data_IF_996095244585
#
_entry.id   IF_996095244585
#
_cell.length_a   1.000
_cell.length_b   1.000
_cell.length_c   1.000
_cell.angle_alpha   90.00
_cell.angle_beta   90.00
_cell.angle_gamma   90.00
#
_symmetry.space_group_name_H-M   'P 1'
#
loop_
_entity.id
_entity.type
_entity.pdbx_description
1 polymer ?
#
# COMPACT_ATOMS: atom_id res chain seq x y z
N UNK A 1 42.44 -14.66 44.01
CA UNK A 1 41.70 -13.46 43.92
C UNK A 1 41.46 -13.18 42.54
N UNK A 2 40.77 -13.87 42.10
CA UNK A 2 40.11 -13.54 40.16
C UNK A 2 38.83 -13.66 40.58
N UNK A 3 38.13 -12.29 39.69
CA UNK A 3 37.07 -11.81 39.27
C UNK A 3 36.48 -12.76 38.60
N UNK A 4 35.11 -12.65 38.73
CA UNK A 4 34.20 -13.46 37.71
C UNK A 4 34.36 -12.56 35.89
N UNK A 5 34.09 -13.16 34.80
CA UNK A 5 33.83 -12.35 34.11
C UNK A 5 31.77 -12.22 33.81
N UNK A 6 31.16 -11.10 33.65
CA UNK A 6 30.34 -10.90 33.52
C UNK A 6 29.67 -10.89 31.98
N UNK A 7 28.53 -12.52 32.22
CA UNK A 7 27.98 -12.99 31.00
C UNK A 7 27.00 -11.53 30.50
N UNK A 8 27.20 -10.78 29.32
CA UNK A 8 26.53 -9.98 29.11
C UNK A 8 25.23 -10.61 28.17
N UNK A 9 24.06 -10.60 28.72
CA UNK A 9 22.97 -11.25 28.49
C UNK A 9 22.77 -11.25 26.31
N UNK A 10 22.70 -12.24 25.56
CA UNK A 10 22.01 -11.90 24.71
C UNK A 10 20.61 -11.75 24.97
N UNK A 11 19.98 -10.50 24.20
CA UNK A 11 18.85 -9.77 24.22
C UNK A 11 18.51 -10.96 23.07
N UNK A 12 17.29 -11.93 23.86
CA UNK A 12 16.01 -12.14 23.21
C UNK A 12 15.84 -11.11 22.02
N UNK A 13 15.89 -11.42 20.64
CA UNK A 13 14.76 -10.89 19.68
C UNK A 13 13.37 -11.24 19.99
N UNK A 14 13.07 -10.62 21.05
CA UNK A 14 11.76 -10.76 21.11
C UNK A 14 10.66 -10.49 19.64
N UNK A 15 9.91 -12.22 18.96
CA UNK A 15 9.00 -12.21 18.17
C UNK A 15 8.27 -10.85 18.31
N UNK A 16 8.41 -10.17 18.43
CA UNK A 16 7.41 -8.98 18.25
C UNK A 16 7.23 -8.41 16.74
N UNK A 17 6.68 -9.54 16.29
CA UNK A 17 6.34 -9.11 14.23
C UNK A 17 5.51 -8.25 14.57
N UNK A 18 5.52 -6.90 13.81
CA UNK A 18 4.07 -6.19 13.20
C UNK A 18 3.06 -7.27 12.63
N UNK A 19 1.72 -7.19 13.42
CA UNK A 19 0.60 -7.49 13.27
C UNK A 19 -0.24 -6.40 13.01
N UNK A 20 -0.31 -6.23 11.55
CA UNK A 20 -1.59 -5.57 11.07
C UNK A 20 -2.77 -5.90 11.28
N UNK A 21 -3.80 -5.28 12.17
CA UNK A 21 -5.19 -5.75 12.79
C UNK A 21 -5.76 -4.57 12.74
N UNK A 22 -6.63 -4.11 11.93
CA UNK A 22 -7.59 -3.28 11.76
C UNK A 22 -8.92 -3.30 12.27
N UNK A 23 -9.15 -2.76 13.62
CA UNK A 23 -10.55 -2.88 14.47
C UNK A 23 -12.00 -2.46 13.01
N UNK A 24 -12.90 -3.03 13.01
CA UNK A 24 -14.13 -2.48 12.15
C UNK A 24 -14.68 -0.98 11.91
N UNK A 25 -14.62 -0.32 13.32
CA UNK A 25 -14.57 1.22 12.74
C UNK A 25 -13.64 1.54 12.16
N UNK A 26 -12.14 1.40 12.33
CA UNK A 26 -11.00 1.98 11.47
C UNK A 26 -11.35 1.41 10.18
N UNK A 27 -11.46 0.46 9.97
CA UNK A 27 -12.01 -0.26 8.20
C UNK A 27 -13.06 0.81 7.56
N UNK A 28 -14.07 0.93 8.49
CA UNK A 28 -15.01 2.04 8.35
C UNK A 28 -14.85 3.11 7.75
N UNK A 29 -14.29 3.77 9.06
CA UNK A 29 -13.64 5.08 8.65
C UNK A 29 -12.73 5.51 7.53
N UNK A 30 -11.87 4.45 7.14
CA UNK A 30 -10.73 4.49 6.24
C UNK A 30 -12.11 4.83 4.82
N UNK A 31 -12.38 3.60 4.66
CA UNK A 31 -13.91 4.13 3.11
C UNK A 31 -14.67 5.13 3.54
N UNK A 32 -14.94 5.56 3.93
CA UNK A 32 -16.04 6.95 4.25
C UNK A 32 -14.47 7.65 3.77
N UNK A 33 -13.14 8.22 4.41
CA UNK A 33 -12.79 9.05 4.45
C UNK A 33 -12.31 9.21 2.35
N UNK A 34 -11.53 7.80 2.06
CA UNK A 34 -11.63 7.44 0.53
C UNK A 34 -12.43 8.00 0.11
N UNK A 35 -13.69 7.93 0.25
CA UNK A 35 -15.30 8.41 -0.46
C UNK A 35 -14.86 9.96 -0.66
N UNK A 36 -14.57 10.58 0.90
CA UNK A 36 -14.93 11.68 1.39
C UNK A 36 -13.44 12.66 0.33
N UNK A 37 -12.34 12.11 -0.04
CA UNK A 37 -11.17 12.32 -0.92
C UNK A 37 -11.83 12.76 -2.26
N UNK A 38 -12.88 12.04 -2.74
CA UNK A 38 -13.11 12.07 -4.49
C UNK A 38 -14.04 13.01 -4.33
N UNK A 39 -14.96 13.18 -3.57
CA UNK A 39 -16.01 13.76 -3.41
C UNK A 39 -15.49 15.66 -3.40
N UNK A 40 -14.41 15.24 -2.39
CA UNK A 40 -14.00 17.02 -2.06
C UNK A 40 -13.27 17.34 -3.46
N UNK A 41 -12.35 16.63 -4.32
CA UNK A 41 -12.09 16.59 -5.03
C UNK A 41 -12.97 17.66 -6.39
N UNK A 42 -14.06 16.59 -6.57
CA UNK A 42 -15.06 16.86 -7.38
C UNK A 42 -15.64 18.51 -7.27
N UNK A 43 -16.00 18.51 -5.84
CA UNK A 43 -16.28 19.72 -5.50
C UNK A 43 -15.54 21.00 -5.65
N UNK A 44 -14.10 20.84 -5.60
CA UNK A 44 -13.35 22.08 -5.89
C UNK A 44 -13.25 22.22 -7.35
N UNK A 45 -13.53 21.08 -7.85
CA UNK A 45 -13.35 21.09 -9.80
C UNK A 45 -14.63 22.04 -10.02
N UNK A 46 -15.39 21.90 -9.29
CA UNK A 46 -16.41 22.74 -10.00
C UNK A 46 -16.84 24.38 -9.44
N UNK A 47 -15.59 24.22 -7.90
CA UNK A 47 -15.26 26.22 -7.38
C UNK A 47 -14.50 26.86 -8.42
N UNK A 48 -13.62 26.05 -9.49
CA UNK A 48 -12.91 27.27 -9.99
C UNK A 48 -13.39 27.36 -11.51
N UNK A 49 -14.34 26.80 -12.38
CA UNK A 49 -15.07 27.26 -13.34
C UNK A 49 -14.97 28.84 -13.63
N UNK A 50 -14.98 29.17 -12.57
CA UNK A 50 -15.48 31.31 -12.78
C UNK A 50 -14.26 31.55 -13.02
N UNK A 51 -12.55 31.96 -12.90
CA UNK A 51 -12.02 33.01 -13.44
C UNK A 51 -10.59 32.64 -14.43
N UNK A 52 -10.80 32.81 -15.84
CA UNK A 52 -9.11 32.77 -16.32
C UNK A 52 -8.67 33.55 -15.81
N UNK A 53 -7.32 33.52 -16.19
CA UNK A 53 -6.31 34.14 -15.48
C UNK A 53 -5.57 34.20 -14.35
N UNK A 54 -4.96 33.25 -13.67
CA UNK A 54 -3.65 33.73 -13.07
C UNK A 54 -2.51 32.62 -13.56
N UNK A 55 -1.39 32.81 -14.50
CA UNK A 55 -0.91 31.88 -14.78
C UNK A 55 0.41 31.87 -13.22
N UNK A 56 1.12 30.72 -12.52
CA UNK A 56 1.51 30.96 -12.03
C UNK A 56 2.80 31.44 -12.12
N UNK A 57 3.54 31.92 -11.27
CA UNK A 57 4.35 32.92 -10.96
C UNK A 57 5.98 32.58 -11.00
N UNK A 58 7.01 32.02 -11.11
CA UNK A 58 8.59 31.86 -11.81
C UNK A 58 9.10 31.34 -10.41
N UNK A 59 8.29 31.02 -9.37
CA UNK A 59 9.11 31.31 -7.90
C UNK A 59 8.54 30.43 -6.94
N UNK A 60 8.14 29.30 -7.13
CA UNK A 60 7.50 27.93 -6.63
C UNK A 60 9.00 26.58 -7.14
N UNK A 61 9.99 26.48 -6.78
CA UNK A 61 10.34 25.55 -7.38
C UNK A 61 10.77 24.02 -6.73
N UNK A 62 9.77 23.83 -6.12
CA UNK A 62 9.19 22.21 -5.42
C UNK A 62 7.60 22.14 -5.48
N UNK A 63 7.31 22.20 -6.25
CA UNK A 63 5.85 21.69 -6.82
C UNK A 63 5.31 20.74 -6.07
N UNK A 64 5.28 20.57 -4.88
CA UNK A 64 4.58 20.45 -3.61
C UNK A 64 3.30 20.71 -3.25
N UNK A 65 2.46 20.12 -4.48
CA UNK A 65 1.07 20.62 -3.87
C UNK A 65 0.06 20.34 -2.48
N UNK A 66 0.56 21.47 -1.94
CA UNK A 66 0.78 21.24 -0.07
C UNK A 66 -0.68 22.02 0.05
N UNK A 67 -1.60 22.23 -0.75
CA UNK A 67 -2.87 23.03 -0.72
C UNK A 67 -4.20 21.96 -0.22
N UNK A 68 -3.88 20.76 -0.77
CA UNK A 68 -5.05 19.43 -0.13
C UNK A 68 -4.80 18.97 0.68
N UNK A 69 -3.47 18.46 1.34
CA UNK A 69 -3.06 18.04 2.34
C UNK A 69 -3.79 18.26 3.56
N UNK A 70 -3.74 19.82 3.71
CA UNK A 70 -4.22 20.20 5.33
C UNK A 70 -4.93 19.81 5.60
N UNK A 71 -6.31 19.84 5.10
CA UNK A 71 -8.04 19.80 4.90
C UNK A 71 -8.37 18.25 5.28
N UNK A 72 -7.34 17.42 5.24
CA UNK A 72 -8.09 15.86 5.42
C UNK A 72 -8.19 15.67 6.83
N UNK A 73 -9.72 14.99 7.53
CA UNK A 73 -9.66 14.78 8.86
C UNK A 73 -8.93 13.84 9.46
N UNK A 74 -8.43 13.84 10.54
CA UNK A 74 -7.47 13.43 11.58
C UNK A 74 -8.62 12.68 12.18
N UNK A 75 -8.17 11.01 12.25
CA UNK A 75 -8.79 10.18 13.09
C UNK A 75 -8.42 10.17 14.37
N UNK A 76 -9.08 9.52 15.47
CA UNK A 76 -8.62 9.40 16.42
C UNK A 76 -6.97 9.06 16.79
N UNK A 77 -6.13 8.93 17.22
CA UNK A 77 -5.03 8.24 17.40
C UNK A 77 -5.09 6.37 18.08
N UNK A 78 -3.76 6.37 16.91
CA UNK A 78 -3.69 5.03 16.79
C UNK A 78 -3.14 4.69 15.75
N UNK A 79 -3.56 3.43 14.79
CA UNK A 79 -2.68 2.77 13.71
C UNK A 79 -2.90 3.11 12.27
N UNK A 80 -4.04 4.10 12.95
CA UNK A 80 -4.10 4.81 11.26
C UNK A 80 -3.27 6.16 11.06
N UNK A 81 -2.37 6.41 12.05
CA UNK A 81 -1.34 7.33 12.44
C UNK A 81 -0.30 6.53 11.91
N UNK A 82 0.05 5.33 11.71
CA UNK A 82 1.38 4.97 11.48
C UNK A 82 1.92 5.37 9.95
N UNK A 83 2.59 5.23 9.52
CA UNK A 83 3.72 5.39 7.87
C UNK A 83 3.55 4.09 7.50
N UNK A 84 2.57 3.33 6.36
CA UNK A 84 1.79 2.37 6.23
C UNK A 84 1.70 2.65 4.64
N UNK A 85 1.63 1.91 3.82
CA UNK A 85 1.38 1.72 2.05
C UNK A 85 -0.28 1.36 2.37
N UNK A 86 -0.28 2.31 1.40
CA UNK A 86 -1.79 1.24 1.02
C UNK A 86 -2.36 1.72 -0.64
N UNK A 87 -3.03 0.33 -0.98
CA UNK A 87 -4.06 0.54 -2.56
C UNK A 87 -5.20 0.98 -2.47
N UNK A 88 -6.26 1.98 -2.96
CA UNK A 88 -7.26 2.07 -3.12
C UNK A 88 -7.59 1.75 -4.27
N UNK A 89 -8.79 0.61 -4.04
CA UNK A 89 -9.34 -0.06 -5.55
C UNK A 89 -10.89 0.60 -6.02
N UNK A 90 -11.28 1.54 -6.81
CA UNK A 90 -12.58 1.72 -7.20
C UNK A 90 -13.25 0.37 -7.95
N UNK A 91 -14.09 -0.04 -7.89
CA UNK A 91 -14.90 -0.72 -9.05
C UNK A 91 -15.90 -0.33 -9.79
N UNK A 92 -16.74 -0.88 -10.69
CA UNK A 92 -18.23 -0.46 -11.26
C UNK A 92 -18.77 -1.46 -11.55
N UNK A 93 -19.75 -2.16 -11.18
CA UNK A 93 -20.71 -3.46 -12.05
C UNK A 93 -19.48 -4.44 -12.26
N UNK A 94 -19.02 -4.84 -10.91
CA UNK A 94 -17.83 -5.57 -11.05
C UNK A 94 -16.48 -5.64 -11.69
N UNK A 95 -16.29 -4.83 -12.11
CA UNK A 95 -15.18 -4.75 -13.47
C UNK A 95 -13.84 -3.39 -12.21
N UNK A 96 -12.74 -3.40 -12.92
CA UNK A 96 -12.01 -2.36 -11.98
C UNK A 96 -12.42 -0.96 -12.94
N UNK A 97 -12.58 0.11 -12.34
CA UNK A 97 -11.92 1.08 -12.95
C UNK A 97 -11.56 2.44 -12.44
N UNK A 98 -10.30 1.74 -11.66
CA UNK A 98 -9.45 2.44 -11.01
C UNK A 98 -8.60 1.82 -9.90
N UNK A 99 -7.09 1.98 -9.69
CA UNK A 99 -6.65 1.26 -8.65
C UNK A 99 -4.83 1.97 -8.72
N UNK A 100 -5.02 2.78 -7.68
CA UNK A 100 -3.49 3.20 -7.56
C UNK A 100 -3.31 3.07 -5.90
N UNK A 101 -1.82 3.04 -5.70
CA UNK A 101 -1.33 2.41 -4.36
C UNK A 101 0.40 3.31 -4.05
N UNK A 102 0.91 3.06 -2.95
CA UNK A 102 1.71 2.99 -2.53
C UNK A 102 2.31 1.78 -1.46
N UNK A 103 3.31 1.04 -1.90
CA UNK A 103 3.99 0.11 -1.01
C UNK A 103 4.44 0.77 -0.09
N UNK A 104 4.92 1.86 0.50
CA UNK A 104 5.25 2.53 1.86
C UNK A 104 4.40 3.44 1.91
N UNK A 105 4.60 3.78 3.36
CA UNK A 105 3.58 5.14 3.58
C UNK A 105 4.86 6.12 3.74
N UNK A 106 4.56 7.25 3.39
CA UNK A 106 5.55 8.29 3.20
C UNK A 106 4.78 9.21 4.65
N UNK A 107 3.74 9.25 5.14
CA UNK A 107 3.49 9.87 6.09
C UNK A 107 2.37 9.31 7.08
N UNK A 108 0.90 9.56 7.79
CA UNK A 108 0.11 8.70 8.23
C UNK A 108 -1.08 8.07 6.70
N UNK A 109 -1.35 6.85 7.52
CA UNK A 109 -1.68 5.73 6.84
C UNK A 109 -3.46 6.40 6.40
N UNK A 110 -4.48 7.03 7.07
CA UNK A 110 -4.99 7.83 6.92
C UNK A 110 -4.91 9.11 6.09
N UNK A 111 -3.76 9.73 5.45
CA UNK A 111 -3.16 10.42 4.37
C UNK A 111 -3.02 9.42 3.50
N UNK A 112 -2.28 9.00 3.61
CA UNK A 112 -1.89 7.63 2.51
C UNK A 112 -3.24 7.55 1.44
N UNK A 113 -4.48 6.87 1.90
CA UNK A 113 -5.37 6.85 2.04
C UNK A 113 -6.13 7.76 1.04
N UNK A 114 -6.22 8.81 1.63
CA UNK A 114 -6.93 9.82 0.93
C UNK A 114 -5.93 10.33 -0.62
N UNK A 115 -5.27 10.44 -0.31
CA UNK A 115 -3.87 10.91 -1.54
C UNK A 115 -4.49 9.14 -2.66
N UNK A 116 -3.82 8.37 -1.98
CA UNK A 116 -4.35 6.86 -3.32
C UNK A 116 -6.19 7.00 -3.64
N UNK A 117 -7.04 7.13 -3.26
CA UNK A 117 -8.56 6.77 -3.31
C UNK A 117 -8.17 8.72 -4.58
N UNK A 118 -7.94 9.42 -4.69
CA UNK A 118 -8.25 10.41 -4.99
C UNK A 118 -6.89 9.91 -6.57
N UNK A 119 -6.29 9.70 -5.93
CA UNK A 119 -5.23 9.33 -7.60
C UNK A 119 -6.08 8.13 -8.36
N UNK A 120 -6.44 7.13 -7.51
CA UNK A 120 -6.91 6.12 -8.10
C UNK A 120 -8.47 6.67 -8.93
N UNK A 121 -9.22 7.56 -8.67
CA UNK A 121 -10.09 8.33 -8.95
C UNK A 121 -9.95 8.66 -10.53
N UNK A 122 -8.76 9.64 -10.44
CA UNK A 122 -8.53 10.37 -11.13
C UNK A 122 -6.89 10.44 -12.02
N UNK A 123 -6.42 10.05 -11.66
CA UNK A 123 -4.86 10.00 -12.25
C UNK A 123 -4.32 8.57 -12.62
N UNK A 124 -5.04 7.56 -12.78
CA UNK A 124 -5.11 6.08 -13.10
C UNK A 124 -5.33 6.17 -14.71
N UNK A 125 -3.75 6.25 -15.33
CA UNK A 125 -3.77 6.22 -17.09
C UNK A 125 -4.62 5.56 -17.79
N UNK A 126 -5.16 4.46 -17.13
CA UNK A 126 -5.85 3.37 -17.89
C UNK A 126 -7.09 3.99 -17.96
N UNK A 127 -8.06 4.77 -17.06
CA UNK A 127 -9.25 4.99 -17.06
C UNK A 127 -9.93 6.88 -17.77
N UNK A 128 -10.49 7.23 -17.22
CA UNK A 128 -10.73 8.25 -17.68
C UNK A 128 -10.83 9.22 -16.08
N UNK A 129 -10.56 10.40 -15.55
CA UNK A 129 -11.30 10.89 -14.62
C UNK A 129 -12.67 9.95 -14.01
N UNK A 130 -13.09 9.92 -12.87
CA UNK A 130 -14.24 9.73 -12.20
C UNK A 130 -15.02 10.88 -12.28
N UNK A 131 -16.67 10.83 -12.66
CA UNK A 131 -17.40 11.88 -12.66
C UNK A 131 -18.28 11.45 -11.29
N UNK A 132 -18.53 12.90 -10.63
CA UNK A 132 -19.58 12.88 -9.35
C UNK A 132 -20.80 11.75 -9.92
N UNK A 133 -21.48 11.54 -11.41
CA UNK A 133 -22.45 10.81 -11.61
C UNK A 133 -22.22 9.22 -11.27
N UNK A 134 -20.52 8.74 -11.50
CA UNK A 134 -19.95 7.42 -10.94
C UNK A 134 -20.05 7.30 -9.98
N UNK A 135 -20.12 8.45 -8.56
CA UNK A 135 -19.41 7.80 -7.53
C UNK A 135 -20.46 7.22 -6.56
N UNK A 136 -21.94 7.59 -6.56
CA UNK A 136 -22.57 6.71 -5.95
C UNK A 136 -22.77 5.27 -6.38
N UNK A 137 -22.11 4.70 -8.04
CA UNK A 137 -22.08 3.58 -8.13
C UNK A 137 -21.04 2.55 -7.99
N UNK A 138 -19.60 3.66 -7.37
CA UNK A 138 -18.84 2.70 -7.46
C UNK A 138 -18.47 1.88 -6.00
N UNK A 139 -17.77 0.98 -6.11
CA UNK A 139 -17.65 -0.45 -5.20
C UNK A 139 -15.75 0.18 -4.53
N UNK A 140 -16.06 0.02 -3.77
CA UNK A 140 -14.68 -0.23 -3.05
C UNK A 140 -13.88 -0.59 -2.21
N UNK A 141 -12.52 -1.22 -2.64
CA UNK A 141 -11.71 -1.66 -1.97
C UNK A 141 -10.34 -1.18 -1.01
N UNK A 142 -9.66 -1.37 0.15
CA UNK A 142 -8.67 -0.59 0.40
C UNK A 142 -7.58 -1.99 0.80
N UNK A 143 -6.62 -1.66 0.54
CA UNK A 143 -5.39 -3.17 0.44
C UNK A 143 -4.47 -2.13 1.47
N UNK A 144 -4.23 -2.38 2.76
CA UNK A 144 -3.70 -1.51 3.94
C UNK A 144 -2.43 -2.61 3.81
N UNK A 145 -1.07 -1.98 3.70
CA UNK A 145 0.58 -3.12 3.56
C UNK A 145 0.93 -2.74 4.69
N UNK A 146 1.25 -3.74 5.74
CA UNK A 146 2.16 -3.49 6.61
C UNK A 146 3.73 -2.96 6.30
N UNK A 147 4.68 -3.27 7.15
CA UNK A 147 5.83 -3.41 7.12
C UNK A 147 6.49 -4.28 6.27
N UNK A 148 7.38 -3.64 5.06
CA UNK A 148 8.18 -4.82 4.18
C UNK A 148 9.67 -4.65 4.78
N UNK A 149 9.61 -6.08 5.42
CA UNK A 149 10.46 -7.05 5.86
C UNK A 149 11.24 -7.74 4.57
N UNK A 150 13.14 -7.83 5.23
CA UNK A 150 13.30 -9.04 4.86
C UNK A 150 13.11 -10.31 5.22
N UNK A 151 12.41 -11.25 3.85
CA UNK A 151 11.93 -12.48 4.42
C UNK A 151 13.46 -13.65 4.73
N UNK A 152 13.40 -13.67 6.08
CA UNK A 152 13.90 -14.54 7.32
C UNK A 152 14.18 -15.98 6.12
N UNK A 153 12.99 -16.60 6.13
CA UNK A 153 13.22 -17.89 5.57
C UNK A 153 11.64 -17.89 4.18
N UNK A 154 11.86 -18.69 3.27
CA UNK A 154 11.01 -18.73 2.41
C UNK A 154 9.56 -19.78 2.78
N UNK A 155 10.31 -20.61 3.55
CA UNK A 155 9.85 -21.70 4.19
C UNK A 155 8.50 -20.97 5.35
N UNK A 156 8.98 -20.20 5.44
CA UNK A 156 8.00 -19.48 6.78
C UNK A 156 6.63 -18.44 6.06
N UNK A 157 7.11 -18.76 5.15
CA UNK A 157 5.62 -17.99 3.67
C UNK A 157 4.60 -18.65 3.92
N UNK A 158 3.24 -18.03 4.34
CA UNK A 158 2.03 -18.01 4.43
C UNK A 158 1.61 -17.67 3.53
N UNK A 159 0.59 -18.35 2.79
CA UNK A 159 -0.68 -17.99 2.12
C UNK A 159 -1.83 -17.40 2.37
N UNK A 160 -2.15 -16.35 2.10
CA UNK A 160 -3.11 -15.34 2.13
C UNK A 160 -3.02 -14.75 3.36
N UNK A 161 -1.71 -14.82 3.89
CA UNK A 161 -1.23 -13.80 4.55
C UNK A 161 0.09 -13.08 4.52
N UNK A 162 1.09 -13.69 3.94
CA UNK A 162 2.12 -12.94 3.18
C UNK A 162 2.19 -12.20 1.85
N UNK A 163 2.43 -11.23 1.48
CA UNK A 163 2.55 -10.68 0.48
C UNK A 163 4.20 -10.48 0.06
N UNK A 164 4.05 -10.67 -0.68
CA UNK A 164 5.88 -10.98 -2.10
C UNK A 164 6.22 -9.99 -2.43
N UNK A 165 7.81 -9.30 -1.96
CA UNK A 165 8.73 -8.56 -3.24
C UNK A 165 9.84 -9.15 -3.66
N UNK A 166 10.00 -9.42 -4.30
CA UNK A 166 11.20 -9.91 -5.05
C UNK A 166 12.21 -8.87 -6.00
N UNK A 167 13.10 -8.50 -5.29
CA UNK A 167 14.38 -7.52 -5.95
C UNK A 167 15.35 -7.77 -6.66
N UNK A 168 15.67 -7.92 -7.81
CA UNK A 168 17.47 -7.94 -8.49
C UNK A 168 17.75 -6.77 -9.43
N UNK A 169 18.45 -6.10 -8.57
CA UNK A 169 19.20 -4.52 -9.22
C UNK A 169 17.58 -3.85 -9.65
N UNK A 170 17.55 -3.51 -10.53
CA UNK A 170 16.38 -2.29 -11.12
C UNK A 170 14.98 -3.20 -11.25
N UNK A 171 15.19 -4.73 -11.61
CA UNK A 171 13.78 -5.36 -11.73
C UNK A 171 13.31 -5.83 -9.93
N UNK A 172 12.35 -5.80 -10.15
CA UNK A 172 11.25 -5.80 -9.02
C UNK A 172 10.19 -6.40 -9.16
N UNK A 173 9.23 -7.56 -8.54
CA UNK A 173 8.13 -8.14 -9.01
C UNK A 173 7.29 -7.92 -6.86
N UNK A 174 5.85 -7.54 -7.41
CA UNK A 174 5.04 -7.55 -5.68
C UNK A 174 4.12 -8.99 -6.00
N UNK A 175 3.83 -9.30 -5.12
CA UNK A 175 2.14 -9.65 -5.12
C UNK A 175 2.02 -9.82 -3.31
N UNK A 176 0.45 -9.24 -3.81
CA UNK A 176 -0.18 -9.58 -3.03
C UNK A 176 -0.92 -10.40 -1.86
N UNK A 177 -0.92 -10.57 -0.84
CA UNK A 177 -1.15 -12.04 -0.20
C UNK A 177 -2.75 -12.58 -0.97
N UNK A 178 -3.97 -12.03 -1.31
CA UNK A 178 -4.86 -12.47 -1.28
C UNK A 178 -4.42 -13.24 -3.11
N UNK A 179 -3.37 -12.99 -3.54
CA UNK A 179 -3.48 -13.63 -5.39
C UNK A 179 -3.04 -15.14 -5.55
N UNK A 180 -2.32 -15.42 -4.32
CA UNK A 180 -2.10 -16.83 -4.80
C UNK A 180 -3.66 -17.94 -4.14
N UNK A 181 -4.58 -17.12 -3.14
CA UNK A 181 -5.41 -18.14 -2.58
C UNK A 181 -6.52 -17.68 -3.89
N UNK A 182 -6.64 -16.37 -4.80
CA UNK A 182 -7.31 -16.23 -5.47
C UNK A 182 -7.45 -17.67 -6.90
N UNK A 183 -6.04 -18.14 -7.01
CA UNK A 183 -5.21 -18.82 -7.99
C UNK A 183 -4.95 -20.03 -7.83
N UNK A 184 -5.24 -20.40 -6.26
CA UNK A 184 -5.52 -21.45 -5.36
C UNK A 184 -3.42 -22.22 -5.51
N UNK A 185 -2.43 -21.29 -5.36
CA UNK A 185 -1.07 -21.29 -5.42
C UNK A 185 -0.59 -21.95 -4.17
N UNK A 186 0.25 -23.26 -4.41
CA UNK A 186 1.05 -23.53 -3.06
C UNK A 186 2.35 -21.82 -2.93
N UNK A 187 2.83 -22.13 -2.13
CA UNK A 187 4.10 -21.20 -1.48
C UNK A 187 5.36 -21.27 -2.44
N UNK A 188 5.37 -22.50 -3.19
CA UNK A 188 6.71 -22.22 -4.38
C UNK A 188 6.02 -21.66 -5.32
N UNK A 189 4.64 -22.17 -5.95
CA UNK A 189 4.40 -21.30 -7.05
C UNK A 189 4.15 -20.09 -6.82
N UNK A 190 3.86 -19.89 -5.63
CA UNK A 190 3.43 -18.41 -5.14
C UNK A 190 5.23 -17.28 -5.71
N UNK A 191 5.96 -17.67 -4.76
CA UNK A 191 7.56 -17.52 -4.60
C UNK A 191 8.03 -17.48 -6.30
N UNK A 192 7.75 -18.53 -6.93
CA UNK A 192 7.68 -19.03 -8.43
C UNK A 192 7.43 -17.27 -9.60
N UNK A 193 5.66 -17.15 -9.24
CA UNK A 193 5.23 -16.26 -10.09
C UNK A 193 5.67 -15.17 -9.49
N UNK A 194 6.18 -14.61 -8.42
CA UNK A 194 6.56 -13.20 -7.74
C UNK A 194 8.10 -13.09 -8.59
N UNK A 195 8.41 -14.01 -8.82
CA UNK A 195 9.61 -14.13 -9.58
C UNK A 195 9.27 -13.60 -11.58
N UNK A 196 8.24 -14.39 -11.53
CA UNK A 196 7.98 -13.75 -12.94
C UNK A 196 7.57 -12.80 -13.02
N UNK A 197 6.97 -12.14 -12.45
CA UNK A 197 6.44 -10.92 -11.92
C UNK A 197 7.44 -9.63 -12.13
N UNK A 198 8.73 -9.96 -11.55
CA UNK A 198 9.61 -9.27 -11.35
C UNK A 198 10.75 -9.34 -12.79
N UNK A 199 10.11 -10.23 -14.06
CA UNK A 199 10.75 -10.67 -15.27
C UNK A 199 12.26 -11.32 -14.45
N UNK A 200 11.93 -12.13 -13.60
CA UNK A 200 13.49 -12.73 -13.29
C UNK A 200 12.88 -14.38 -13.16
N UNK A 201 13.87 -15.52 -13.67
CA UNK A 201 13.88 -16.80 -13.57
C UNK A 201 12.63 -17.20 -11.97
N UNK A 202 11.61 -18.33 -12.24
CA UNK A 202 11.05 -18.84 -11.52
C UNK A 202 11.71 -19.64 -10.22
N UNK A 203 12.80 -19.82 -10.10
CA UNK A 203 13.65 -19.77 -8.92
C UNK A 203 14.75 -19.37 -8.45
N UNK A 204 14.54 -17.93 -8.87
CA UNK A 204 16.00 -16.80 -8.61
C UNK A 204 15.44 -16.46 -7.16
N UNK A 205 14.52 -16.69 -6.28
CA UNK A 205 14.29 -16.49 -5.09
C UNK A 205 15.16 -17.48 -4.24
N UNK A 206 15.74 -18.60 -4.67
CA UNK A 206 16.67 -19.64 -3.88
C UNK A 206 18.04 -19.05 -3.85
N UNK A 207 18.39 -17.96 -4.61
CA UNK A 207 19.62 -17.60 -4.53
C UNK A 207 19.73 -16.50 -3.66
N UNK A 208 18.48 -15.76 -2.97
CA UNK A 208 18.23 -14.97 -2.43
C UNK A 208 19.20 -14.63 -0.76
N UNK A 209 19.73 -16.10 -0.46
CA UNK A 209 20.65 -16.70 0.63
C UNK A 209 22.32 -16.80 -0.26
N UNK A 210 22.12 -16.89 -1.46
CA UNK A 210 23.44 -17.34 -1.87
C UNK A 210 24.47 -16.51 -2.18
N UNK A 211 23.82 -15.63 -3.41
CA UNK A 211 24.04 -14.61 -3.98
C UNK A 211 24.69 -13.08 -3.84
N UNK A 212 23.35 -12.50 -2.83
CA UNK A 212 23.16 -11.86 -2.08
C UNK A 212 22.41 -10.27 -3.15
N UNK A 213 22.71 -11.23 -4.55
CA UNK A 213 21.92 -10.72 -5.93
C UNK A 213 20.22 -9.97 -5.39
N UNK A 214 19.90 -11.49 -5.59
CA UNK A 214 18.33 -11.47 -5.19
C UNK A 214 18.05 -11.36 -3.78
N UNK A 215 16.97 -10.10 -3.57
CA UNK A 215 16.21 -9.88 -2.50
C UNK A 215 15.26 -9.98 -2.33
N UNK A 216 14.74 -10.86 -1.50
CA UNK A 216 13.19 -11.41 -1.38
C UNK A 216 12.68 -10.78 0.46
N UNK A 217 11.56 -10.05 0.08
CA UNK A 217 11.09 -9.41 1.61
C UNK A 217 9.27 -10.11 1.24
N UNK A 218 8.68 -9.72 2.21
CA UNK A 218 7.87 -9.82 2.81
C UNK A 218 7.17 -8.73 3.61
N UNK A 219 5.47 -8.86 3.68
CA UNK A 219 4.84 -7.83 3.81
C UNK A 219 3.72 -8.27 4.46
N UNK A 220 2.89 -8.45 5.70
CA UNK A 220 1.29 -8.45 5.59
C UNK A 220 0.50 -7.42 5.06
N UNK A 221 -0.78 -7.77 4.63
CA UNK A 221 -1.48 -7.29 3.73
C UNK A 221 -3.48 -6.92 4.12
N UNK A 222 -3.93 -6.05 4.66
CA UNK A 222 -4.91 -6.56 5.22
C UNK A 222 -6.13 -5.90 4.26
N UNK A 223 -6.63 -5.98 3.74
CA UNK A 223 -8.03 -6.32 2.41
C UNK A 223 -9.37 -5.95 2.76
N UNK A 224 -9.63 -4.80 2.85
CA UNK A 224 -11.31 -4.53 3.23
C UNK A 224 -12.06 -3.82 2.23
N UNK A 225 -13.06 -3.77 2.33
CA UNK A 225 -14.53 -2.72 1.22
C UNK A 225 -15.45 -2.58 1.87
N UNK A 226 -16.34 -2.25 0.43
CA UNK A 226 -17.88 -2.29 0.56
C UNK A 226 -18.46 -3.67 0.62
N UNK A 227 -19.27 -4.18 1.34
CA UNK A 227 -19.88 -5.63 1.22
C UNK A 227 -20.95 -5.55 0.12
#
# INVERSE_FOLDING_TARGET
MSAPHDSTGAASAGDGAFRLELSADERAWLLDLARWAVLRQLAGDVGESGAPDALPGPDDPDGTGESVETDVPAPPPGVLHRSLGAFVTFKKDGHLRGCIGSMVGDGPLYRTVARMARAAAFEDPRFPPVTAAEVPALELDISVLGPITRCPDPAAVRIGRHGLLVRQGFRSGVLLPQVPVEWGWDRETFLAQTCRKAGLPPDAWRDAWRDGHTELYWFEAEVFGDA
#
